data_IF_937566606768
#
_entry.id   IF_937566606768
#
_cell.length_a   1.000
_cell.length_b   1.000
_cell.length_c   1.000
_cell.angle_alpha   90.00
_cell.angle_beta   90.00
_cell.angle_gamma   90.00
#
_symmetry.space_group_name_H-M   'P 1'
#
loop_
_entity.id
_entity.type
_entity.pdbx_description
1 polymer ?
#
# COMPACT_ATOMS: atom_id res chain seq x y z
N UNK A 1 2.70 10.08 -14.01
CA UNK A 1 3.10 8.97 -13.00
C UNK A 1 3.61 9.84 -11.56
N UNK A 2 2.35 9.79 -10.95
CA UNK A 2 3.30 9.66 -9.45
C UNK A 2 3.05 8.64 -8.34
N UNK A 3 3.85 7.75 -8.20
CA UNK A 3 3.91 6.84 -7.53
C UNK A 3 4.66 7.44 -6.56
N UNK A 4 3.81 7.23 -5.42
CA UNK A 4 4.37 7.78 -3.76
C UNK A 4 5.43 6.00 -3.10
N UNK A 5 6.51 5.94 -3.09
CA UNK A 5 6.87 5.06 -2.02
C UNK A 5 6.46 5.35 -0.34
N UNK A 6 6.23 4.66 0.26
CA UNK A 6 5.87 3.91 1.60
C UNK A 6 6.65 3.12 2.05
N UNK A 7 7.30 3.49 3.49
CA UNK A 7 7.88 2.04 3.83
C UNK A 7 6.86 1.76 4.88
N UNK A 8 6.69 0.67 5.02
CA UNK A 8 5.65 0.07 6.40
C UNK A 8 6.42 -0.14 7.53
N UNK A 9 5.79 0.34 8.32
CA UNK A 9 6.47 0.12 9.91
C UNK A 9 5.42 -1.16 10.13
N UNK A 10 5.39 -1.09 11.86
CA UNK A 10 5.16 -2.41 12.62
C UNK A 10 3.27 -1.87 12.94
N UNK A 11 2.88 -2.95 12.38
CA UNK A 11 1.22 -2.13 12.65
C UNK A 11 0.43 -1.80 11.10
N UNK A 12 1.25 -1.75 10.33
CA UNK A 12 0.60 -0.44 8.95
C UNK A 12 0.25 -1.84 8.21
N UNK A 13 -0.92 -2.23 7.60
CA UNK A 13 -1.58 -2.97 6.39
C UNK A 13 -1.97 -1.87 5.59
N UNK A 14 -2.08 -2.78 4.15
CA UNK A 14 -2.01 -2.34 3.17
C UNK A 14 -3.42 -1.23 3.10
N UNK A 15 -5.16 -1.72 3.78
CA UNK A 15 -6.04 -1.25 3.83
C UNK A 15 -5.64 0.20 4.70
N UNK A 16 -5.10 0.35 5.98
CA UNK A 16 -4.55 1.45 6.77
C UNK A 16 -3.88 2.46 5.10
N UNK A 17 -2.55 2.25 5.02
CA UNK A 17 -1.95 3.07 3.84
C UNK A 17 -3.00 3.42 2.74
N UNK A 18 -3.68 2.68 2.23
CA UNK A 18 -4.60 2.36 1.37
C UNK A 18 -5.93 3.90 1.45
N UNK A 19 -6.43 3.72 2.98
CA UNK A 19 -7.30 4.62 4.04
C UNK A 19 -6.83 6.10 3.84
N UNK A 20 -5.23 5.85 4.01
CA UNK A 20 -4.60 7.37 4.10
C UNK A 20 -4.05 7.90 2.66
N UNK A 21 -4.17 7.34 1.96
CA UNK A 21 -3.35 7.68 0.56
C UNK A 21 -4.55 7.74 -0.19
N UNK A 22 -5.84 7.03 -0.23
CA UNK A 22 -6.63 7.20 -1.17
C UNK A 22 -8.11 7.83 -0.51
N UNK A 23 -8.17 7.52 0.84
CA UNK A 23 -9.23 8.05 1.92
C UNK A 23 -10.10 6.61 1.58
N UNK A 24 -9.89 5.62 1.18
CA UNK A 24 -10.64 4.33 1.07
C UNK A 24 -10.27 3.16 1.17
N UNK A 25 -10.25 2.41 2.28
CA UNK A 25 -9.18 1.51 2.24
C UNK A 25 -9.70 0.17 1.40
N UNK A 26 -10.78 -0.03 0.69
CA UNK A 26 -10.50 -0.64 -0.20
C UNK A 26 -9.91 -0.75 -1.59
N UNK A 27 -9.17 0.48 -2.12
CA UNK A 27 -8.28 0.57 -2.51
C UNK A 27 -6.40 -0.21 -2.71
N UNK A 28 -6.92 -0.78 -1.38
CA UNK A 28 -5.89 -1.60 -1.33
C UNK A 28 -5.15 -2.49 -2.22
N UNK A 29 -5.66 -2.92 -2.93
CA UNK A 29 -5.41 -3.75 -4.26
C UNK A 29 -4.98 -3.08 -5.20
N UNK A 30 -5.02 -1.75 -5.17
CA UNK A 30 -4.07 -0.95 -6.17
C UNK A 30 -2.40 -0.89 -5.95
N UNK A 31 -2.24 -1.01 -4.56
CA UNK A 31 -1.02 -1.06 -3.83
C UNK A 31 -0.22 -2.52 -3.71
N UNK A 32 -1.50 -3.55 -3.81
CA UNK A 32 -0.91 -4.65 -4.01
C UNK A 32 -0.69 -4.93 -5.43
N UNK A 33 -1.55 -4.83 -6.09
CA UNK A 33 -1.19 -4.87 -7.81
C UNK A 33 0.38 -4.40 -8.27
N UNK A 34 0.41 -3.12 -7.93
CA UNK A 34 1.66 -2.34 -8.38
C UNK A 34 2.77 -2.44 -7.26
N UNK A 35 3.12 -3.54 -5.86
CA UNK A 35 4.02 -4.07 -5.39
C UNK A 35 4.15 -5.94 -6.10
N UNK A 36 3.10 -5.93 -6.89
CA UNK A 36 2.83 -7.68 -6.69
C UNK A 36 3.31 -8.39 -5.56
N UNK A 37 2.23 -8.01 -4.53
CA UNK A 37 1.71 -8.72 -3.20
C UNK A 37 1.00 -9.72 -3.34
N UNK A 38 0.64 -10.91 -3.11
CA UNK A 38 0.44 -12.48 -3.49
C UNK A 38 -0.36 -11.99 -1.71
N UNK A 39 0.01 -11.48 -0.60
CA UNK A 39 -0.80 -11.91 0.43
C UNK A 39 -1.01 -10.43 1.12
N UNK A 40 -1.72 -9.67 0.66
CA UNK A 40 -1.65 -8.49 1.63
C UNK A 40 -1.62 -8.60 2.74
N UNK A 41 -1.67 -9.68 3.87
CA UNK A 41 -2.16 -9.72 5.07
C UNK A 41 -0.04 -10.14 5.54
N UNK A 42 0.81 -10.05 4.35
CA UNK A 42 2.13 -10.28 5.30
C UNK A 42 2.75 -9.38 4.44
N UNK A 43 2.54 -8.65 5.32
CA UNK A 43 3.52 -6.70 5.41
C UNK A 43 4.67 -7.51 6.05
N UNK A 44 5.67 -6.87 5.69
CA UNK A 44 7.24 -6.88 6.33
C UNK A 44 7.25 -5.06 7.00
N UNK A 45 7.29 -5.70 7.86
CA UNK A 45 7.92 -3.69 8.53
C UNK A 45 9.23 -3.82 7.89
N UNK A 46 9.23 -2.45 7.25
CA UNK A 46 10.88 -2.11 7.05
C UNK A 46 10.57 -2.07 5.26
N UNK A 47 9.78 -2.68 4.41
CA UNK A 47 9.37 -2.83 3.49
C UNK A 47 9.16 -1.92 2.59
N UNK A 48 9.87 -1.39 1.73
CA UNK A 48 9.50 -0.08 0.92
C UNK A 48 7.98 -0.51 -0.63
N UNK A 49 6.96 -0.01 -0.53
CA UNK A 49 6.07 -0.11 -1.41
C UNK A 49 5.62 0.99 -2.29
N UNK A 50 5.72 0.96 -3.24
CA UNK A 50 4.85 1.82 -4.17
C UNK A 50 3.28 1.51 -4.16
N UNK A 51 2.87 3.23 -3.88
CA UNK A 51 1.89 3.48 -3.46
C UNK A 51 1.15 4.25 -5.32
N UNK A 52 0.41 3.76 -6.19
CA UNK A 52 0.54 4.55 -6.95
C UNK A 52 -0.94 5.65 -7.11
N UNK A 53 -0.77 7.04 -7.36
CA UNK A 53 -1.75 7.96 -6.96
C UNK A 53 -3.03 7.48 -7.91
N UNK A 54 -4.17 7.48 -7.29
CA UNK A 54 -5.68 7.48 -8.10
C UNK A 54 -5.65 8.38 -8.46
N UNK A 55 -5.92 8.56 -9.87
CA UNK A 55 -6.32 9.90 -10.73
C UNK A 55 -7.90 10.02 -10.57
#
# INVERSE_FOLDING_TARGET
DLTKRWVVTQGDSLWSIAAKEYGNPGDWRLIAEANKIDNPRTLTPGEELVVPLKE
#
